data_IF_757895950971
#
_entry.id   IF_757895950971
#
_cell.length_a   1.000
_cell.length_b   1.000
_cell.length_c   1.000
_cell.angle_alpha   90.00
_cell.angle_beta   90.00
_cell.angle_gamma   90.00
#
_symmetry.space_group_name_H-M   'P 1'
#
loop_
_entity.id
_entity.type
_entity.pdbx_description
1 polymer ?
#
# COMPACT_ATOMS: atom_id res chain seq x y z
N UNK A 1 -41.93 7.02 -26.09
CA UNK A 1 -40.87 7.56 -25.28
C UNK A 1 -40.15 6.78 -24.16
N UNK A 2 -40.36 5.98 -23.43
CA UNK A 2 -39.28 5.09 -22.17
C UNK A 2 -38.06 4.88 -22.94
N UNK A 3 -38.38 3.93 -24.37
CA UNK A 3 -36.67 3.88 -24.87
C UNK A 3 -36.04 4.88 -25.68
N UNK A 4 -36.75 5.87 -25.66
CA UNK A 4 -36.19 7.84 -26.21
C UNK A 4 -35.44 8.22 -24.89
N UNK A 5 -35.92 8.15 -24.14
CA UNK A 5 -35.40 8.66 -22.68
C UNK A 5 -34.43 7.89 -21.83
N UNK A 6 -34.54 6.13 -22.23
CA UNK A 6 -33.52 5.37 -21.85
C UNK A 6 -31.83 5.81 -22.65
N UNK A 7 -32.21 6.38 -23.83
CA UNK A 7 -30.71 6.23 -24.90
C UNK A 7 -30.28 7.41 -24.66
N UNK A 8 -31.49 8.77 -24.30
CA UNK A 8 -30.76 10.02 -23.99
C UNK A 8 -29.93 9.96 -22.55
N UNK A 9 -30.22 9.18 -21.76
CA UNK A 9 -29.77 9.16 -20.36
C UNK A 9 -28.87 8.27 -20.47
N UNK A 10 -28.69 6.93 -21.51
CA UNK A 10 -27.07 6.30 -22.00
C UNK A 10 -26.47 7.35 -22.66
N UNK A 11 -26.94 8.01 -23.07
CA UNK A 11 -25.84 9.26 -24.01
C UNK A 11 -25.09 10.26 -23.27
N UNK A 12 -25.98 10.59 -22.14
CA UNK A 12 -24.89 11.55 -21.26
C UNK A 12 -24.37 11.18 -20.31
N UNK A 13 -24.28 9.57 -19.78
CA UNK A 13 -23.41 8.66 -18.91
C UNK A 13 -22.27 8.47 -19.99
N UNK A 14 -22.56 7.67 -20.96
CA UNK A 14 -21.45 7.20 -21.60
C UNK A 14 -20.33 8.78 -21.69
N UNK A 15 -20.88 9.85 -21.92
CA UNK A 15 -20.39 11.14 -21.91
C UNK A 15 -19.53 11.53 -20.34
N UNK A 16 -19.88 11.21 -19.43
CA UNK A 16 -19.78 11.31 -18.08
C UNK A 16 -19.01 10.00 -17.41
N UNK A 17 -18.57 9.26 -17.55
CA UNK A 17 -18.27 7.91 -17.28
C UNK A 17 -17.45 7.85 -15.55
N UNK A 18 -17.08 8.68 -15.54
CA UNK A 18 -16.67 8.95 -14.17
C UNK A 18 -16.91 9.59 -13.19
N UNK A 19 -18.33 10.34 -13.43
CA UNK A 19 -18.93 10.93 -12.76
C UNK A 19 -20.05 10.08 -12.44
N UNK A 20 -21.04 9.64 -13.49
CA UNK A 20 -22.81 9.53 -13.59
C UNK A 20 -22.47 7.91 -13.84
N UNK A 21 -21.49 7.15 -14.07
CA UNK A 21 -21.97 5.54 -14.13
C UNK A 21 -22.62 4.68 -12.97
N UNK A 22 -23.16 5.46 -12.27
CA UNK A 22 -23.78 4.82 -10.61
C UNK A 22 -25.52 4.87 -11.56
N UNK A 23 -25.53 5.92 -12.41
CA UNK A 23 -26.86 6.17 -13.04
C UNK A 23 -27.33 5.11 -13.84
N UNK A 24 -26.04 4.38 -14.32
CA UNK A 24 -26.26 2.99 -15.33
C UNK A 24 -26.65 1.92 -14.61
N UNK A 25 -26.58 1.85 -13.42
CA UNK A 25 -26.15 0.83 -12.57
C UNK A 25 -27.74 0.69 -12.09
N UNK A 26 -28.40 2.34 -11.43
CA UNK A 26 -29.77 2.28 -10.69
C UNK A 26 -30.82 1.88 -12.33
N UNK A 27 -30.52 2.33 -13.61
CA UNK A 27 -31.38 2.23 -14.65
C UNK A 27 -31.29 0.61 -14.62
N UNK A 28 -29.74 -0.38 -14.73
CA UNK A 28 -29.68 -1.02 -14.93
C UNK A 28 -30.83 -1.90 -13.99
N UNK A 29 -30.59 -2.05 -12.98
CA UNK A 29 -32.02 -2.75 -11.79
C UNK A 29 -33.54 -2.49 -12.17
N UNK A 30 -33.84 -1.07 -11.95
CA UNK A 30 -35.26 -0.65 -12.15
C UNK A 30 -35.80 -1.22 -13.63
N UNK A 31 -34.70 -1.02 -15.23
CA UNK A 31 -35.20 -1.74 -15.90
C UNK A 31 -35.46 -3.45 -15.64
N UNK A 32 -33.97 -3.78 -15.58
CA UNK A 32 -34.55 -4.79 -15.13
C UNK A 32 -35.21 -6.29 -14.35
N UNK A 33 -35.68 -5.87 -13.07
CA UNK A 33 -36.79 -5.67 -12.75
C UNK A 33 -37.79 -5.00 -13.31
N UNK A 34 -38.18 -4.64 -13.84
CA UNK A 34 -39.96 -4.20 -14.40
C UNK A 34 -39.29 -5.03 -16.04
N UNK A 35 -38.60 -5.98 -16.27
CA UNK A 35 -38.66 -6.89 -17.05
C UNK A 35 -38.96 -7.82 -16.65
N UNK A 36 -38.38 -8.44 -15.70
CA UNK A 36 -38.66 -10.03 -14.51
C UNK A 36 -40.40 -9.98 -14.26
N UNK A 37 -40.75 -8.75 -14.26
CA UNK A 37 -42.19 -8.03 -13.42
C UNK A 37 -42.98 -8.60 -14.97
N UNK A 38 -42.82 -7.91 -15.59
CA UNK A 38 -43.89 -8.27 -17.21
C UNK A 38 -43.64 -9.51 -17.50
N UNK A 39 -42.60 -10.62 -17.11
CA UNK A 39 -42.09 -11.51 -17.96
C UNK A 39 -43.33 -12.80 -17.13
N UNK A 40 -43.80 -12.26 -15.64
CA UNK A 40 -44.58 -12.87 -14.82
C UNK A 40 -46.18 -12.67 -15.30
N UNK A 41 -46.67 -11.66 -15.77
CA UNK A 41 -47.72 -10.81 -16.16
C UNK A 41 -48.40 -11.08 -17.75
N UNK A 42 -47.55 -10.67 -18.76
CA UNK A 42 -47.81 -11.18 -19.80
C UNK A 42 -47.19 -11.46 -21.17
N UNK A 43 -45.37 -10.90 -21.10
CA UNK A 43 -44.60 -11.47 -21.85
C UNK A 43 -44.61 -10.26 -22.72
N UNK A 44 -45.46 -9.61 -23.45
CA UNK A 44 -45.62 -8.43 -24.21
C UNK A 44 -44.53 -7.43 -24.01
N UNK A 45 -43.69 -6.57 -24.53
CA UNK A 45 -42.96 -5.18 -24.58
C UNK A 45 -41.99 -6.25 -24.16
N UNK A 46 -41.61 -7.64 -23.69
CA UNK A 46 -40.18 -7.89 -22.95
C UNK A 46 -38.96 -7.62 -24.28
N UNK A 47 -39.15 -8.29 -25.68
CA UNK A 47 -37.93 -7.45 -26.39
C UNK A 47 -37.94 -6.23 -26.74
N UNK A 48 -38.56 -5.08 -26.48
CA UNK A 48 -38.41 -3.85 -26.71
C UNK A 48 -37.75 -3.51 -25.62
N UNK A 49 -38.17 -3.79 -23.70
CA UNK A 49 -37.78 -3.29 -23.35
C UNK A 49 -36.26 -3.76 -23.24
N UNK A 50 -35.54 -4.82 -23.16
CA UNK A 50 -34.45 -5.78 -23.46
C UNK A 50 -33.68 -5.31 -24.37
N UNK A 51 -34.29 -4.79 -25.82
CA UNK A 51 -33.69 -3.91 -26.61
C UNK A 51 -32.99 -2.45 -26.07
N UNK A 52 -34.15 -1.84 -25.48
CA UNK A 52 -33.99 -0.69 -24.62
C UNK A 52 -32.74 -0.53 -23.82
N UNK A 53 -32.84 -1.92 -23.07
CA UNK A 53 -31.67 -1.64 -22.03
C UNK A 53 -30.53 -2.07 -22.27
N UNK A 54 -30.64 -2.99 -23.24
CA UNK A 54 -29.11 -3.46 -23.68
C UNK A 54 -27.83 -2.34 -23.56
N UNK A 55 -27.84 -1.25 -24.33
CA UNK A 55 -26.99 -0.49 -24.75
C UNK A 55 -26.31 -0.03 -23.25
N UNK A 56 -27.28 0.26 -22.58
CA UNK A 56 -27.01 0.93 -20.92
C UNK A 56 -26.27 -0.43 -20.21
N UNK A 57 -26.21 -1.47 -20.32
CA UNK A 57 -25.51 -2.59 -19.89
C UNK A 57 -24.58 -2.88 -20.30
N UNK A 58 -23.99 -2.05 -21.62
CA UNK A 58 -22.83 -2.38 -22.26
C UNK A 58 -22.18 -0.82 -21.79
N UNK A 59 -22.59 0.35 -21.57
CA UNK A 59 -22.33 1.44 -20.88
C UNK A 59 -21.57 1.25 -19.65
N UNK A 60 -22.57 0.40 -18.76
CA UNK A 60 -22.19 -0.14 -17.46
C UNK A 60 -20.93 -0.84 -17.36
N UNK A 61 -20.93 -1.47 -18.33
CA UNK A 61 -19.62 -2.73 -18.23
C UNK A 61 -18.42 -2.32 -18.50
N UNK A 62 -18.70 -1.03 -19.67
CA UNK A 62 -17.83 -0.24 -19.72
C UNK A 62 -16.70 0.69 -19.12
N UNK A 63 -17.70 1.12 -18.02
CA UNK A 63 -17.19 2.23 -17.38
C UNK A 63 -16.97 1.15 -15.69
N UNK A 64 -16.53 0.38 -16.04
CA UNK A 64 -15.32 -0.61 -15.11
C UNK A 64 -14.15 -0.25 -15.07
N UNK A 65 -13.78 -0.46 -16.79
CA UNK A 65 -12.79 -0.58 -16.99
C UNK A 65 -11.95 0.99 -17.20
N UNK A 66 -13.38 2.10 -17.70
CA UNK A 66 -12.93 3.45 -17.91
C UNK A 66 -12.63 3.93 -15.88
N UNK A 67 -12.96 3.56 -15.19
CA UNK A 67 -12.88 3.77 -13.99
C UNK A 67 -11.19 3.35 -13.35
N UNK A 68 -11.23 2.01 -13.51
CA UNK A 68 -9.56 1.68 -13.11
C UNK A 68 -8.91 2.50 -13.47
N UNK A 69 -8.60 2.76 -15.08
CA UNK A 69 -7.88 3.74 -15.87
C UNK A 69 -8.01 4.84 -15.95
N UNK A 70 -9.04 5.45 -15.33
CA UNK A 70 -8.86 6.84 -14.97
C UNK A 70 -8.42 7.14 -13.28
N UNK A 71 -8.22 5.75 -12.36
CA UNK A 71 -7.70 5.91 -10.87
C UNK A 71 -5.76 5.94 -11.62
N UNK A 72 -5.38 4.91 -12.75
CA UNK A 72 -4.10 4.65 -13.22
C UNK A 72 -4.09 6.12 -13.82
N UNK A 73 -4.61 7.16 -14.25
CA UNK A 73 -4.55 8.23 -15.13
C UNK A 73 -4.14 9.41 -14.54
N UNK A 74 -4.93 9.20 -13.32
CA UNK A 74 -4.82 10.19 -12.25
C UNK A 74 -3.58 10.11 -11.33
N UNK A 75 -3.14 8.79 -10.50
CA UNK A 75 -2.15 8.19 -10.27
C UNK A 75 -0.39 8.85 -10.98
N UNK A 76 -0.72 8.21 -12.30
CA UNK A 76 0.20 8.55 -12.84
C UNK A 76 0.41 10.15 -13.87
N UNK A 77 -0.47 11.02 -13.19
CA UNK A 77 -0.37 12.06 -13.97
C UNK A 77 0.06 12.89 -12.32
N UNK A 78 0.57 12.71 -11.65
CA UNK A 78 0.98 13.56 -10.59
C UNK A 78 2.47 13.78 -10.54
N UNK A 79 2.51 15.44 -10.29
CA UNK A 79 3.63 15.97 -10.51
C UNK A 79 3.90 15.95 -9.36
N UNK A 80 3.56 16.47 -7.96
CA UNK A 80 4.27 16.39 -6.48
C UNK A 80 3.56 15.42 -5.84
N UNK A 81 4.50 14.99 -5.03
CA UNK A 81 4.15 14.14 -3.55
C UNK A 81 4.67 15.02 -2.59
N UNK A 82 3.51 14.99 -1.18
CA UNK A 82 4.48 15.65 0.08
C UNK A 82 5.28 15.00 0.39
N UNK A 83 6.14 16.08 0.72
CA UNK A 83 7.53 15.73 1.09
C UNK A 83 7.86 14.94 2.37
N UNK A 84 7.05 15.28 3.31
CA UNK A 84 6.80 14.90 4.65
C UNK A 84 6.20 13.42 4.31
N UNK A 85 5.76 12.86 3.56
CA UNK A 85 5.11 11.35 3.55
C UNK A 85 4.22 11.32 3.44
N UNK A 86 3.14 12.48 3.78
CA UNK A 86 1.86 12.27 4.12
C UNK A 86 0.85 11.70 2.81
N UNK A 87 -0.26 11.08 3.22
CA UNK A 87 -1.25 10.51 2.12
C UNK A 87 -1.82 11.29 1.19
N UNK A 88 -2.18 11.38 0.53
CA UNK A 88 -3.22 12.15 -0.69
C UNK A 88 -4.67 12.05 -0.59
N UNK A 89 -5.06 12.86 -1.35
CA UNK A 89 -6.77 12.50 -1.63
C UNK A 89 -7.25 11.35 -2.49
N UNK A 90 -6.41 11.53 -3.23
CA UNK A 90 -6.37 10.29 -4.59
C UNK A 90 -7.04 8.96 -3.42
N UNK A 91 -6.43 8.81 -2.96
CA UNK A 91 -6.19 7.43 -1.93
C UNK A 91 -7.92 7.15 -1.67
N UNK A 92 -7.84 8.02 -1.06
CA UNK A 92 -9.63 8.45 -0.36
C UNK A 92 -10.56 8.24 -1.04
N UNK A 93 -10.47 9.43 -2.09
CA UNK A 93 -11.23 8.95 -3.16
C UNK A 93 -12.04 8.33 -3.99
N UNK A 94 -10.48 7.28 -4.67
CA UNK A 94 -10.49 5.75 -4.87
C UNK A 94 -11.47 4.93 -4.13
N UNK A 95 -10.88 4.92 -2.44
CA UNK A 95 -11.99 4.21 -2.08
C UNK A 95 -13.41 4.62 -1.71
N UNK A 96 -13.19 5.91 -1.39
CA UNK A 96 -15.07 6.17 -1.38
C UNK A 96 -15.76 5.46 -2.77
N UNK A 97 -15.20 6.04 -3.82
CA UNK A 97 -15.63 5.44 -5.03
C UNK A 97 -15.85 3.61 -4.82
N UNK A 98 -15.49 3.00 -4.07
CA UNK A 98 -15.70 1.56 -3.98
C UNK A 98 -16.21 1.32 -3.43
N UNK A 99 -16.89 2.15 -1.97
CA UNK A 99 -17.96 1.66 -1.09
C UNK A 99 -18.94 2.47 -1.98
N UNK A 100 -18.77 3.48 -2.33
CA UNK A 100 -19.98 4.11 -3.16
C UNK A 100 -20.69 2.71 -3.84
N UNK A 101 -19.84 2.06 -4.60
CA UNK A 101 -20.45 1.17 -5.73
C UNK A 101 -21.05 0.05 -4.91
N UNK A 102 -20.61 -0.57 -3.57
CA UNK A 102 -21.17 -1.28 -3.17
C UNK A 102 -23.09 -1.33 -2.87
N UNK A 103 -23.23 0.03 -2.76
CA UNK A 103 -24.84 0.44 -2.94
C UNK A 103 -25.40 -0.01 -3.90
N UNK A 104 -24.91 -0.03 -4.77
CA UNK A 104 -25.38 -0.42 -6.33
C UNK A 104 -24.55 -1.78 -6.48
N UNK A 105 -24.66 -2.81 -5.19
CA UNK A 105 -23.99 -4.09 -5.29
C UNK A 105 -24.82 -5.30 -6.14
N UNK A 106 -26.46 -4.97 -5.88
CA UNK A 106 -27.29 -5.48 -6.98
C UNK A 106 -26.85 -5.74 -8.59
N UNK A 107 -27.04 -4.78 -8.88
CA UNK A 107 -26.93 -4.66 -10.18
C UNK A 107 -25.54 -4.52 -10.77
N UNK A 108 -24.47 -4.69 -10.15
CA UNK A 108 -23.08 -4.68 -10.04
C UNK A 108 -22.67 -5.89 -10.46
N UNK A 109 -23.01 -6.66 -9.48
CA UNK A 109 -23.16 -8.44 -9.73
C UNK A 109 -23.44 -8.78 -10.78
N UNK A 110 -24.84 -8.36 -11.27
CA UNK A 110 -24.81 -8.64 -12.58
C UNK A 110 -24.37 -9.07 -13.25
N UNK A 111 -23.41 -7.22 -13.70
CA UNK A 111 -23.04 -6.78 -14.62
C UNK A 111 -21.84 -7.75 -14.44
N UNK A 112 -21.15 -8.14 -13.78
CA UNK A 112 -19.66 -8.41 -13.28
C UNK A 112 -20.00 -9.99 -13.64
N UNK A 113 -21.31 -10.84 -13.36
CA UNK A 113 -21.58 -12.39 -14.11
C UNK A 113 -21.06 -11.97 -15.81
N UNK A 114 -21.89 -10.96 -16.15
CA UNK A 114 -21.93 -11.21 -17.69
C UNK A 114 -20.75 -10.60 -18.31
N UNK A 115 -19.86 -9.62 -17.11
CA UNK A 115 -18.89 -9.22 -17.84
C UNK A 115 -17.19 -10.57 -17.50
N UNK A 116 -17.79 -10.97 -16.96
CA UNK A 116 -16.45 -12.36 -16.81
C UNK A 116 -15.36 -11.96 -16.06
N UNK A 117 -15.25 -12.89 -15.35
CA UNK A 117 -13.85 -11.93 -13.98
C UNK A 117 -12.62 -11.35 -15.06
N UNK A 118 -11.92 -10.35 -14.41
CA UNK A 118 -11.41 -10.01 -15.05
C UNK A 118 -11.34 -8.84 -16.51
N UNK A 119 -12.97 -9.27 -16.65
CA UNK A 119 -13.04 -8.65 -17.79
C UNK A 119 -12.92 -6.96 -17.81
N UNK A 120 -12.18 -6.61 -16.97
CA UNK A 120 -12.07 -4.90 -17.08
C UNK A 120 -11.09 -4.68 -17.23
N UNK A 121 -9.90 -5.66 -17.48
CA UNK A 121 -8.65 -5.37 -17.92
C UNK A 121 -8.74 -5.26 -19.09
N UNK A 122 -9.56 -6.01 -19.81
CA UNK A 122 -9.09 -6.27 -21.55
C UNK A 122 -9.55 -4.50 -22.60
N UNK A 123 -10.00 -3.88 -21.87
CA UNK A 123 -9.78 -2.30 -22.37
C UNK A 123 -8.40 -1.77 -22.95
N UNK A 124 -7.13 -2.46 -22.16
CA UNK A 124 -6.11 -1.88 -22.33
C UNK A 124 -5.13 -2.90 -23.22
N UNK A 125 -5.73 -4.04 -23.64
CA UNK A 125 -5.44 -4.98 -24.61
C UNK A 125 -6.08 -5.04 -25.88
N UNK A 126 -6.90 -4.30 -26.13
CA UNK A 126 -7.75 -4.70 -27.71
C UNK A 126 -7.14 -3.16 -28.18
N UNK A 127 -5.99 -2.75 -27.99
CA UNK A 127 -5.60 -1.51 -29.31
C UNK A 127 -4.93 -1.95 -30.20
N UNK A 128 -4.36 -3.47 -30.08
CA UNK A 128 -3.20 -4.14 -30.75
C UNK A 128 -3.53 -5.33 -31.23
N UNK A 129 -3.98 -6.02 -30.66
CA UNK A 129 -4.48 -7.88 -31.01
C UNK A 129 -5.89 -8.41 -31.93
N UNK A 130 -5.24 -8.95 -32.75
CA UNK A 130 -6.40 -9.51 -33.67
C UNK A 130 -7.66 -10.31 -32.72
N UNK A 131 -8.87 -10.04 -33.66
CA UNK A 131 -9.87 -10.48 -33.00
C UNK A 131 -10.20 -11.89 -32.66
N UNK A 132 -8.70 -12.93 -32.67
CA UNK A 132 -8.84 -14.41 -32.85
C UNK A 132 -8.27 -15.06 -31.17
N UNK A 133 -8.21 -14.14 -30.14
CA UNK A 133 -8.30 -14.59 -28.85
C UNK A 133 -9.32 -15.37 -28.43
N UNK A 134 -9.32 -16.74 -28.26
CA UNK A 134 -10.15 -17.47 -27.74
C UNK A 134 -10.70 -17.13 -26.49
N UNK A 135 -11.84 -16.42 -26.00
CA UNK A 135 -12.00 -16.29 -24.46
C UNK A 135 -11.69 -17.24 -23.45
N UNK A 136 -10.79 -17.20 -22.68
CA UNK A 136 -10.58 -18.24 -21.45
C UNK A 136 -11.67 -18.99 -21.24
N UNK A 137 -11.95 -20.49 -21.24
CA UNK A 137 -13.19 -21.42 -20.88
C UNK A 137 -12.91 -20.72 -19.27
N UNK A 138 -11.89 -20.37 -18.76
CA UNK A 138 -11.88 -19.97 -17.48
C UNK A 138 -13.05 -18.84 -16.79
N UNK A 139 -13.35 -18.42 -17.93
CA UNK A 139 -14.96 -17.07 -17.78
C UNK A 139 -15.93 -17.52 -17.77
N UNK A 140 -16.32 -18.58 -17.75
CA UNK A 140 -18.22 -18.88 -17.94
C UNK A 140 -18.20 -20.40 -16.64
N UNK A 141 -18.37 -19.58 -15.47
CA UNK A 141 -18.06 -20.75 -14.28
C UNK A 141 -19.48 -20.54 -13.83
N UNK A 142 -20.14 -21.57 -14.34
CA UNK A 142 -22.08 -21.99 -13.68
C UNK A 142 -21.82 -21.96 -12.65
N UNK A 143 -22.05 -20.71 -11.77
CA UNK A 143 -21.90 -20.77 -10.47
C UNK A 143 -21.00 -19.03 -9.28
N UNK A 144 -20.51 -18.45 -10.32
CA UNK A 144 -20.12 -17.46 -10.48
C UNK A 144 -20.66 -16.49 -9.43
N UNK A 145 -20.30 -16.15 -8.25
CA UNK A 145 -20.92 -15.25 -7.33
C UNK A 145 -20.51 -13.50 -7.79
N UNK A 146 -21.00 -13.03 -8.57
CA UNK A 146 -21.28 -11.96 -9.09
C UNK A 146 -20.32 -10.38 -7.40
N UNK A 147 -20.78 -11.00 -6.40
CA UNK A 147 -20.30 -10.23 -5.33
C UNK A 147 -18.41 -10.72 -5.26
N UNK A 148 -18.48 -11.81 -5.72
CA UNK A 148 -17.19 -12.30 -5.44
C UNK A 148 -15.54 -11.72 -6.38
N UNK A 149 -16.71 -11.23 -7.95
CA UNK A 149 -16.08 -11.03 -9.00
C UNK A 149 -16.00 -9.51 -9.06
N UNK A 150 -16.62 -9.01 -8.19
CA UNK A 150 -16.72 -7.48 -7.78
C UNK A 150 -15.58 -7.34 -6.70
N UNK A 151 -15.21 -8.46 -5.56
CA UNK A 151 -13.88 -8.17 -4.91
C UNK A 151 -13.09 -8.25 -5.49
N UNK A 152 -12.76 -8.97 -6.24
CA UNK A 152 -11.90 -8.94 -7.49
C UNK A 152 -11.43 -7.60 -7.97
N UNK A 153 -12.45 -6.86 -8.57
CA UNK A 153 -12.43 -5.49 -8.91
C UNK A 153 -11.98 -4.77 -8.11
N UNK A 154 -12.01 -4.55 -6.99
CA UNK A 154 -12.01 -3.80 -5.88
C UNK A 154 -10.54 -4.53 -5.58
N UNK A 155 -10.10 -5.30 -5.29
CA UNK A 155 -8.61 -5.74 -5.32
C UNK A 155 -7.97 -5.20 -6.33
N UNK A 156 -8.09 -5.21 -7.49
CA UNK A 156 -7.04 -4.66 -8.61
C UNK A 156 -7.40 -3.27 -8.77
N UNK A 157 -8.09 -2.58 -8.51
CA UNK A 157 -8.51 -1.12 -7.92
C UNK A 157 -7.67 -0.65 -7.32
N UNK A 158 -7.16 -1.48 -6.14
CA UNK A 158 -6.31 -1.01 -4.96
C UNK A 158 -4.91 -1.42 -5.54
N UNK A 159 -4.37 -2.99 -5.99
CA UNK A 159 -3.23 -2.59 -6.26
C UNK A 159 -2.85 -1.73 -7.18
N UNK A 160 -3.70 -1.30 -8.48
CA UNK A 160 -3.26 -0.68 -9.28
C UNK A 160 -2.95 0.66 -9.01
N UNK A 161 -3.79 1.43 -8.02
CA UNK A 161 -3.56 2.61 -7.51
C UNK A 161 -2.07 2.44 -6.66
N UNK A 162 -2.25 1.70 -5.49
CA UNK A 162 -0.85 1.79 -4.78
C UNK A 162 0.58 1.25 -5.68
N UNK A 163 -0.26 0.16 -6.54
CA UNK A 163 1.29 0.01 -7.72
C UNK A 163 1.78 1.58 -8.69
N UNK A 164 0.34 2.15 -8.66
CA UNK A 164 1.39 3.27 -9.51
C UNK A 164 1.68 4.61 -8.44
N UNK A 165 1.07 4.75 -7.82
CA UNK A 165 1.78 5.61 -6.65
C UNK A 165 3.08 5.14 -5.92
N UNK A 166 3.39 3.91 -5.78
CA UNK A 166 5.12 3.81 -5.37
C UNK A 166 5.98 3.90 -6.60
N UNK A 167 5.68 3.46 -8.05
CA UNK A 167 6.46 3.70 -9.23
C UNK A 167 6.47 5.65 -8.99
N UNK A 168 5.39 6.04 -8.46
CA UNK A 168 5.32 7.93 -8.91
C UNK A 168 6.36 8.16 -7.44
N UNK A 169 5.81 7.34 -6.13
CA UNK A 169 6.79 7.96 -5.06
C UNK A 169 8.51 7.90 -5.06
N UNK A 170 8.85 6.37 -5.96
CA UNK A 170 10.36 6.54 -6.43
C UNK A 170 11.19 7.75 -7.15
N UNK A 171 9.90 8.02 -8.12
CA UNK A 171 10.32 9.17 -8.74
C UNK A 171 10.45 10.71 -8.30
N UNK A 172 9.49 10.78 -7.12
CA UNK A 172 9.03 12.64 -7.31
C UNK A 172 9.83 12.74 -5.53
N UNK A 173 9.55 11.33 -4.48
CA UNK A 173 10.02 11.78 -3.12
C UNK A 173 12.19 11.16 -3.37
N UNK A 174 12.38 12.61 -3.00
CA UNK A 174 14.34 11.94 -2.51
C UNK A 174 14.22 11.08 -1.05
N UNK A 175 13.43 10.29 -1.43
CA UNK A 175 14.44 9.34 -0.67
C UNK A 175 13.86 8.32 -0.33
N UNK A 176 13.96 6.93 -0.09
CA UNK A 176 13.37 5.45 0.55
C UNK A 176 12.86 5.33 1.29
N UNK A 177 13.03 6.44 2.24
CA UNK A 177 12.82 6.63 3.82
C UNK A 177 11.23 7.26 3.51
N UNK A 178 11.15 8.35 2.92
CA UNK A 178 9.72 9.03 2.95
C UNK A 178 8.88 8.73 2.32
N UNK A 179 9.56 7.94 0.80
CA UNK A 179 8.73 7.07 0.18
C UNK A 179 8.00 5.59 0.63
N UNK A 180 8.62 5.15 1.57
CA UNK A 180 8.14 4.03 2.41
C UNK A 180 7.06 4.68 3.24
N UNK A 181 6.98 5.86 3.96
CA UNK A 181 6.11 6.27 4.88
C UNK A 181 5.11 6.37 3.64
N UNK A 182 5.06 7.38 2.97
CA UNK A 182 3.74 7.46 1.61
C UNK A 182 3.00 6.27 1.33
N UNK A 183 4.02 5.44 1.20
CA UNK A 183 2.92 4.07 0.96
C UNK A 183 2.80 3.49 2.12
N UNK A 184 3.28 3.22 3.10
CA UNK A 184 2.67 2.92 4.40
C UNK A 184 1.45 3.56 5.05
N UNK A 185 1.52 5.22 4.98
CA UNK A 185 0.22 5.74 5.06
C UNK A 185 -0.92 5.28 4.12
N UNK A 186 -0.59 5.45 3.07
CA UNK A 186 -1.89 4.81 1.75
C UNK A 186 -2.32 3.59 1.93
N UNK A 187 -1.84 2.48 2.49
CA UNK A 187 -1.85 1.64 2.44
C UNK A 187 -2.53 1.60 4.03
N UNK A 188 -2.57 1.76 5.06
CA UNK A 188 -3.20 2.26 6.48
C UNK A 188 -4.87 2.83 6.45
N UNK A 189 -4.79 3.74 5.35
CA UNK A 189 -5.84 4.52 4.86
C UNK A 189 -6.80 3.68 4.22
N UNK A 190 -6.27 2.97 3.35
CA UNK A 190 -7.13 1.96 2.32
C UNK A 190 -7.67 1.06 3.02
N UNK A 191 -6.75 0.32 4.39
CA UNK A 191 -7.18 -0.57 5.44
C UNK A 191 -8.01 0.04 5.46
N UNK A 192 -8.44 0.84 6.59
CA UNK A 192 -8.97 1.62 7.82
C UNK A 192 -10.54 1.82 6.61
N UNK A 193 -10.33 2.29 5.52
CA UNK A 193 -11.64 2.52 4.87
C UNK A 193 -12.34 1.26 4.51
N UNK A 194 -11.62 0.16 4.11
CA UNK A 194 -12.44 -1.12 3.92
C UNK A 194 -12.93 -1.69 5.27
N UNK A 195 -12.23 -1.98 6.38
CA UNK A 195 -12.93 -2.34 7.66
C UNK A 195 -14.00 -1.06 8.07
N UNK A 196 -14.13 0.43 7.77
CA UNK A 196 -15.07 0.99 8.42
C UNK A 196 -16.20 0.82 7.27
N UNK A 197 -16.01 0.42 6.60
CA UNK A 197 -17.47 0.25 5.08
C UNK A 197 -18.01 -0.93 5.15
N UNK A 198 -18.95 -1.11 4.62
CA UNK A 198 -19.38 -2.36 3.89
C UNK A 198 -18.78 -2.82 2.18
N UNK A 199 -17.57 -2.62 2.30
CA UNK A 199 -16.53 -3.50 1.57
C UNK A 199 -15.58 -4.69 2.47
N UNK A 200 -15.87 -4.12 3.78
CA UNK A 200 -15.31 -5.00 4.99
C UNK A 200 -15.74 -6.57 4.36
N UNK A 201 -16.93 -6.67 4.59
CA UNK A 201 -17.29 -8.23 4.73
C UNK A 201 -17.40 -8.66 3.25
N UNK A 202 -17.16 -7.92 2.06
CA UNK A 202 -16.61 -8.93 0.72
C UNK A 202 -14.94 -8.67 0.65
N UNK A 203 -14.07 -7.74 1.26
CA UNK A 203 -12.60 -7.91 1.31
C UNK A 203 -11.80 -8.41 2.57
N UNK A 204 -12.55 -9.18 3.70
CA UNK A 204 -12.01 -8.98 4.89
C UNK A 204 -10.91 -10.53 4.88
N UNK A 205 -11.40 -11.39 3.70
CA UNK A 205 -10.89 -12.49 3.75
C UNK A 205 -9.42 -12.54 2.73
N UNK A 206 -9.35 -11.21 2.10
CA UNK A 206 -8.55 -10.81 1.55
C UNK A 206 -7.67 -9.38 1.43
N UNK A 207 -7.85 -9.23 2.83
CA UNK A 207 -6.79 -8.16 3.85
C UNK A 207 -5.32 -8.27 3.55
N UNK A 208 -4.63 -9.63 3.43
CA UNK A 208 -3.43 -10.18 3.47
C UNK A 208 -2.96 -10.02 2.38
N UNK A 209 -3.78 -9.14 1.09
CA UNK A 209 -2.93 -8.87 -0.20
C UNK A 209 -3.07 -7.38 0.11
N UNK A 210 -2.87 -6.72 0.90
CA UNK A 210 -2.19 -5.88 1.77
C UNK A 210 -0.68 -5.22 2.36
N UNK A 211 -0.60 -6.80 3.04
CA UNK A 211 0.71 -7.21 3.87
C UNK A 211 1.48 -6.86 2.82
N UNK A 212 1.71 -7.29 1.49
CA UNK A 212 2.65 -7.14 0.63
C UNK A 212 3.30 -6.21 0.54
N UNK A 213 2.37 -4.91 0.26
CA UNK A 213 2.38 -3.21 0.63
C UNK A 213 2.96 -3.09 1.66
N UNK A 214 2.39 -3.40 2.85
CA UNK A 214 3.06 -3.06 4.16
C UNK A 214 4.25 -3.38 4.50
N UNK A 215 4.65 -4.77 3.89
CA UNK A 215 5.95 -5.07 3.54
C UNK A 215 6.87 -4.48 2.71
N UNK A 216 6.59 -4.11 1.82
CA UNK A 216 7.69 -3.14 0.77
C UNK A 216 8.06 -1.89 1.13
N UNK A 217 6.61 -1.41 2.02
CA UNK A 217 7.05 0.27 2.63
C UNK A 217 8.13 0.03 3.98
N UNK A 218 8.18 -0.86 4.26
CA UNK A 218 8.69 -1.40 5.77
C UNK A 218 9.99 -1.41 5.22
N UNK A 219 10.25 -2.21 4.38
CA UNK A 219 11.42 -2.41 3.49
C UNK A 219 11.99 -1.23 2.74
N UNK A 220 11.37 -0.45 2.44
CA UNK A 220 12.05 1.03 2.11
C UNK A 220 12.19 1.80 3.04
N UNK A 221 11.28 1.68 4.26
CA UNK A 221 11.47 2.69 4.85
C UNK A 221 12.89 2.36 5.81
N UNK A 222 12.99 0.88 6.20
CA UNK A 222 13.70 0.61 7.06
C UNK A 222 15.54 0.36 6.34
N UNK A 223 15.90 0.70 5.21
CA UNK A 223 16.83 0.69 4.38
C UNK A 223 17.88 1.61 5.26
N UNK A 224 17.58 2.52 5.83
CA UNK A 224 18.57 3.48 6.64
C UNK A 224 19.35 2.76 8.10
N UNK A 225 18.37 1.64 7.97
CA UNK A 225 18.37 0.78 9.36
C UNK A 225 20.19 -0.45 9.21
N UNK A 226 19.98 -0.67 8.01
CA UNK A 226 21.23 -1.42 6.91
C UNK A 226 22.18 -0.01 7.05
N UNK A 227 22.51 0.84 6.91
CA UNK A 227 23.39 2.04 6.72
C UNK A 227 24.00 1.96 8.12
N UNK A 228 23.04 2.24 8.86
CA UNK A 228 23.34 2.25 10.31
C UNK A 228 24.00 0.95 11.11
N UNK A 229 23.46 0.51 10.92
CA UNK A 229 24.26 -1.00 10.91
C UNK A 229 25.33 -1.73 10.88
N UNK A 230 26.01 -0.95 10.12
CA UNK A 230 27.52 -1.10 9.43
C UNK A 230 28.80 -0.66 10.22
N UNK A 231 28.37 0.66 11.18
CA UNK A 231 29.32 1.26 12.30
C UNK A 231 29.04 0.51 13.41
N UNK A 232 27.59 -0.42 13.56
CA UNK A 232 27.50 -1.57 15.01
C UNK A 232 28.51 -2.67 14.55
N UNK A 233 28.51 -2.98 13.48
CA UNK A 233 28.89 -4.46 12.98
C UNK A 233 30.82 -4.42 13.86
N UNK A 234 31.21 -5.54 14.60
CA UNK A 234 32.47 -5.37 15.15
C UNK A 234 33.57 -6.22 13.94
N UNK A 235 34.44 -5.36 13.08
CA UNK A 235 35.30 -6.03 12.34
C UNK A 235 37.06 -5.97 12.48
N UNK A 236 36.61 -5.74 14.36
CA UNK A 236 38.41 -6.00 14.70
C UNK A 236 38.42 -7.30 15.52
N UNK A 237 39.34 -7.98 14.82
CA UNK A 237 39.43 -9.15 15.53
C UNK A 237 40.72 -9.18 16.16
N UNK A 238 40.09 -9.30 17.40
CA UNK A 238 40.99 -9.48 18.84
C UNK A 238 41.66 -10.83 18.51
N UNK A 239 42.83 -10.54 19.07
CA UNK A 239 43.93 -12.00 18.18
C UNK A 239 43.37 -12.93 18.87
N UNK A 240 43.05 -14.27 17.75
CA UNK A 240 42.71 -15.46 18.02
C UNK A 240 43.15 -16.34 18.85
N UNK A 241 43.16 -16.23 20.11
CA UNK A 241 44.01 -16.63 21.05
C UNK A 241 43.55 -16.66 21.93
N UNK A 242 42.27 -15.93 22.87
CA UNK A 242 40.81 -15.97 23.61
C UNK A 242 39.82 -15.75 22.88
N UNK A 243 39.11 -16.35 22.14
CA UNK A 243 37.43 -16.26 21.98
C UNK A 243 37.16 -16.59 23.39
N UNK A 244 36.13 -15.56 23.04
CA UNK A 244 35.53 -15.59 24.28
C UNK A 244 33.86 -16.48 24.10
N UNK A 245 33.79 -17.36 24.36
CA UNK A 245 32.49 -18.60 24.28
C UNK A 245 31.32 -17.71 24.09
N UNK A 246 30.50 -17.79 22.75
CA UNK A 246 29.23 -16.81 22.49
C UNK A 246 28.47 -16.71 23.87
N UNK A 247 28.29 -15.42 24.26
CA UNK A 247 27.65 -15.44 25.48
C UNK A 247 28.21 -14.62 26.73
N UNK A 248 29.64 -14.51 26.80
CA UNK A 248 30.10 -13.98 28.01
C UNK A 248 30.45 -12.64 27.38
N UNK A 249 29.95 -11.23 28.37
CA UNK A 249 30.16 -9.87 28.29
C UNK A 249 31.54 -9.99 28.68
N UNK A 250 32.48 -9.52 27.89
CA UNK A 250 33.76 -9.40 28.01
C UNK A 250 33.98 -7.80 28.85
N UNK A 251 34.14 -7.65 30.10
CA UNK A 251 34.42 -6.08 30.26
C UNK A 251 35.26 -5.16 29.64
N UNK A 252 34.44 -4.08 29.17
CA UNK A 252 34.84 -3.24 28.23
C UNK A 252 35.95 -2.43 28.61
N UNK A 253 36.75 -2.31 29.81
CA UNK A 253 37.87 -1.91 30.22
C UNK A 253 38.83 -3.05 29.55
N UNK A 254 38.76 -4.39 30.38
CA UNK A 254 39.83 -5.08 29.49
C UNK A 254 39.30 -5.18 28.08
N UNK A 255 38.79 -5.27 27.11
CA UNK A 255 38.97 -5.37 25.68
C UNK A 255 39.32 -4.16 25.11
N UNK A 256 39.13 -2.55 25.68
CA UNK A 256 39.73 -1.73 25.27
C UNK A 256 41.58 -1.70 25.94
N UNK A 257 41.95 -2.32 26.63
CA UNK A 257 43.43 -2.21 26.65
C UNK A 257 44.20 -3.35 25.87
N UNK A 258 43.29 -4.38 25.10
CA UNK A 258 43.95 -5.25 24.80
C UNK A 258 43.76 -4.75 23.15
N UNK A 259 42.72 -3.56 22.81
CA UNK A 259 43.08 -2.73 21.13
C UNK A 259 44.49 -1.71 21.34
N UNK A 260 44.81 -1.70 20.03
CA UNK A 260 45.61 -1.32 19.57
C UNK A 260 45.43 0.39 19.63
N UNK A 261 46.33 0.93 19.30
CA UNK A 261 45.99 2.61 19.35
C UNK A 261 44.93 3.25 18.25
N UNK A 262 45.59 2.10 17.46
CA UNK A 262 44.69 2.49 15.45
C UNK A 262 43.33 1.78 15.03
N UNK A 263 43.43 0.66 16.64
CA UNK A 263 41.88 0.02 16.65
C UNK A 263 40.84 1.06 18.11
N UNK A 264 41.65 1.47 18.87
CA UNK A 264 40.73 2.63 19.44
C UNK A 264 40.32 3.68 18.56
N UNK A 265 40.91 4.31 18.09
CA UNK A 265 40.52 5.13 17.07
C UNK A 265 38.99 4.97 16.09
N UNK A 266 39.61 3.91 15.10
CA UNK A 266 38.81 2.91 14.38
C UNK A 266 37.35 2.95 15.45
N UNK A 267 37.23 2.78 16.84
CA UNK A 267 36.04 2.85 17.52
C UNK A 267 35.37 3.66 18.00
N UNK A 268 36.44 4.68 18.15
CA UNK A 268 35.85 6.08 18.53
C UNK A 268 35.25 6.51 17.15
N UNK A 269 35.65 6.63 15.53
CA UNK A 269 35.20 6.86 14.66
C UNK A 269 33.83 6.38 14.54
N UNK A 270 33.49 4.86 13.93
CA UNK A 270 32.66 4.00 14.46
C UNK A 270 31.24 5.12 15.36
N UNK A 271 31.63 5.27 16.95
CA UNK A 271 30.88 6.00 17.78
C UNK A 271 30.18 7.27 17.23
N UNK A 272 31.28 8.00 16.71
CA UNK A 272 30.93 9.47 16.15
C UNK A 272 30.02 9.08 14.85
N UNK A 273 30.33 8.15 13.87
CA UNK A 273 29.47 8.00 12.86
C UNK A 273 28.19 7.75 12.89
N UNK A 274 28.07 6.64 13.71
CA UNK A 274 26.54 6.00 14.10
C UNK A 274 25.97 7.00 15.09
N UNK A 275 26.67 8.14 15.85
CA UNK A 275 25.65 9.02 16.58
C UNK A 275 25.22 9.90 15.27
N UNK A 276 26.02 10.41 14.57
CA UNK A 276 25.42 11.41 13.29
C UNK A 276 24.87 10.68 12.43
N UNK A 277 24.54 9.39 11.88
CA UNK A 277 23.37 9.08 11.46
C UNK A 277 22.16 8.86 12.01
N UNK A 278 22.51 8.12 13.51
CA UNK A 278 21.42 8.22 14.26
C UNK A 278 20.48 9.45 14.30
N UNK A 279 21.27 10.55 14.90
CA UNK A 279 20.41 11.47 15.07
C UNK A 279 19.73 12.55 13.87
N UNK A 280 20.27 12.34 12.75
CA UNK A 280 19.95 12.71 11.28
C UNK A 280 19.11 11.58 10.77
N UNK A 281 18.56 10.55 11.21
CA UNK A 281 17.72 9.25 11.06
C UNK A 281 16.51 9.99 12.13
N UNK A 282 16.79 10.27 13.05
CA UNK A 282 15.90 10.88 14.40
C UNK A 282 15.02 11.89 13.65
N UNK A 283 15.71 12.77 13.56
CA UNK A 283 14.95 14.04 13.13
C UNK A 283 14.61 13.99 11.66
N UNK A 284 14.71 12.88 10.55
CA UNK A 284 14.35 12.75 9.89
C UNK A 284 12.55 12.07 10.07
N UNK A 285 12.62 11.05 10.69
CA UNK A 285 11.55 9.84 11.50
C UNK A 285 10.78 11.32 11.97
N UNK A 286 11.30 12.22 12.99
CA UNK A 286 9.94 12.99 13.64
C UNK A 286 9.89 14.02 12.27
N UNK A 287 10.32 14.47 11.55
CA UNK A 287 9.43 15.84 10.21
C UNK A 287 8.90 14.56 9.68
N UNK A 288 8.80 13.53 9.33
CA UNK A 288 7.59 12.74 8.85
C UNK A 288 6.57 12.98 9.21
N UNK A 289 5.07 13.00 8.42
CA UNK A 289 3.64 12.75 8.88
C UNK A 289 3.47 11.22 8.43
N UNK A 290 3.22 10.31 9.97
CA UNK A 290 2.97 9.59 9.58
C UNK A 290 1.60 9.17 10.72
N UNK A 291 0.83 8.18 10.05
CA UNK A 291 -0.40 7.82 10.54
C UNK A 291 0.18 7.02 11.97
N UNK A 292 -0.88 7.02 13.46
CA UNK A 292 -0.05 6.32 14.60
C UNK A 292 0.22 5.57 14.20
N UNK A 293 -0.76 4.82 13.74
CA UNK A 293 -0.48 2.74 13.24
C UNK A 293 1.53 3.15 12.02
N UNK A 294 1.48 3.11 11.46
CA UNK A 294 2.85 3.57 10.90
C UNK A 294 4.14 3.93 11.76
N UNK A 295 3.75 5.17 12.88
CA UNK A 295 4.81 5.57 13.85
C UNK A 295 4.85 4.50 14.15
N UNK A 296 4.27 3.62 14.87
CA UNK A 296 3.96 2.68 15.73
C UNK A 296 5.27 1.19 15.46
N UNK A 297 4.71 0.75 14.36
CA UNK A 297 4.81 -0.04 13.47
C UNK A 297 6.88 0.07 13.22
N UNK A 298 6.40 1.41 12.97
CA UNK A 298 8.30 1.83 12.22
C UNK A 298 9.28 2.14 13.32
N UNK A 299 8.92 2.58 14.79
CA UNK A 299 9.60 2.74 15.35
C UNK A 299 10.13 1.24 16.06
N UNK A 300 8.92 0.44 16.24
CA UNK A 300 9.32 -0.84 16.66
C UNK A 300 10.17 -1.79 15.82
N UNK A 301 10.11 -1.50 14.40
CA UNK A 301 11.07 -2.34 13.58
C UNK A 301 12.29 -1.56 13.48
N UNK A 302 12.53 -0.53 13.67
CA UNK A 302 14.05 0.21 13.99
C UNK A 302 14.62 -0.33 15.32
N UNK A 303 13.89 -0.05 15.97
CA UNK A 303 14.82 -0.46 17.45
C UNK A 303 14.74 -2.10 17.37
N UNK A 304 14.33 -3.15 16.91
CA UNK A 304 14.67 -4.49 17.00
C UNK A 304 15.13 -4.83 15.98
N UNK A 305 15.57 -3.91 15.07
CA UNK A 305 16.94 -4.13 14.17
C UNK A 305 18.58 -3.49 14.64
N UNK A 306 18.32 -2.21 15.59
CA UNK A 306 19.73 -1.55 15.35
C UNK A 306 19.98 -1.50 17.39
N UNK A 307 18.75 -1.62 18.48
CA UNK A 307 18.84 -1.52 19.63
C UNK A 307 19.63 -3.12 20.09
N UNK A 308 19.64 -4.37 19.37
CA UNK A 308 20.62 -5.13 19.89
C UNK A 308 22.06 -4.99 19.75
N UNK A 309 22.07 -4.28 18.53
CA UNK A 309 23.45 -3.91 17.61
C UNK A 309 24.42 -3.03 18.60
N UNK A 310 23.43 -1.55 19.23
CA UNK A 310 23.93 -1.09 19.63
C UNK A 310 24.24 -1.29 21.41
N UNK A 311 23.62 -1.92 22.18
CA UNK A 311 23.77 -2.65 23.30
C UNK A 311 24.86 -3.21 23.44
N UNK A 312 24.81 -4.31 22.22
CA UNK A 312 26.15 -5.27 22.46
C UNK A 312 27.59 -4.40 21.31
N UNK A 313 27.98 -3.28 21.09
CA UNK A 313 29.16 -2.60 21.06
C UNK A 313 29.21 -1.77 21.90
N UNK A 314 28.39 -1.01 22.54
CA UNK A 314 28.25 -0.28 23.72
C UNK A 314 28.76 -1.23 24.96
N UNK A 315 27.98 -2.03 25.56
CA UNK A 315 28.74 -2.91 26.42
C UNK A 315 30.55 -3.95 26.20
N UNK A 316 30.75 -4.01 24.62
CA UNK A 316 32.25 -4.32 24.73
C UNK A 316 33.19 -2.79 24.64
N UNK A 317 32.60 -1.27 24.28
CA UNK A 317 33.47 -0.19 23.89
C UNK A 317 33.21 1.22 24.58
N UNK A 318 32.30 0.92 25.48
CA UNK A 318 31.85 2.44 26.36
C UNK A 318 32.65 2.92 27.17
N UNK A 319 33.90 2.15 27.62
CA UNK A 319 34.69 2.64 28.21
C UNK A 319 35.75 3.56 27.67
N UNK A 320 36.01 3.45 26.16
CA UNK A 320 36.72 3.82 25.13
C UNK A 320 36.94 5.72 25.09
N UNK A 321 35.78 6.09 25.65
CA UNK A 321 36.23 7.86 26.05
C UNK A 321 35.85 7.77 27.61
N UNK A 322 36.28 6.87 28.48
CA UNK A 322 36.75 7.14 29.63
C UNK A 322 35.06 8.02 30.46
N UNK A 323 34.41 8.05 30.23
CA UNK A 323 32.97 8.55 30.96
C UNK A 323 33.08 10.17 30.22
N UNK A 324 33.65 10.86 29.35
CA UNK A 324 33.58 11.60 28.75
C UNK A 324 32.36 12.30 28.24
N UNK A 325 31.80 11.49 27.42
CA UNK A 325 30.73 11.62 26.52
C UNK A 325 30.80 12.19 25.03
N UNK A 326 31.89 12.41 24.66
CA UNK A 326 32.58 13.21 23.65
C UNK A 326 32.34 12.02 22.36
N UNK A 327 32.65 10.80 22.25
CA UNK A 327 32.10 9.73 21.27
C UNK A 327 31.05 9.11 21.55
N UNK A 328 31.21 8.29 22.84
CA UNK A 328 30.13 7.80 23.98
C UNK A 328 28.70 8.47 24.13
N UNK A 329 27.97 8.88 23.42
CA UNK A 329 26.92 9.56 23.29
C UNK A 329 25.88 9.44 24.49
N UNK A 330 25.61 8.31 23.82
CA UNK A 330 24.08 7.37 24.32
C UNK A 330 24.91 6.37 25.14
N UNK A 331 24.07 5.80 26.67
CA UNK A 331 24.35 4.81 27.32
C UNK A 331 23.04 4.04 26.97
N UNK A 332 23.02 2.98 27.39
CA UNK A 332 21.41 1.81 27.32
C UNK A 332 20.20 2.35 27.13
N UNK A 333 20.49 3.32 28.36
CA UNK A 333 18.83 3.77 29.10
C UNK A 333 18.39 5.02 28.04
N UNK A 334 19.48 6.19 27.68
CA UNK A 334 18.64 7.08 27.18
C UNK A 334 18.80 6.69 25.70
N UNK A 335 19.83 5.66 25.25
CA UNK A 335 19.00 5.51 23.71
C UNK A 335 17.82 4.66 22.97
N UNK A 336 17.62 3.75 24.61
CA UNK A 336 16.24 2.92 24.63
C UNK A 336 15.21 3.90 24.57
N UNK A 337 15.11 4.82 24.97
CA UNK A 337 14.21 6.41 25.48
C UNK A 337 14.23 6.92 24.21
N UNK A 338 15.43 7.06 23.42
CA UNK A 338 14.59 7.45 21.96
C UNK A 338 14.23 6.53 21.43
N UNK A 339 14.54 4.96 20.67
CA UNK A 339 13.77 4.09 20.48
C UNK A 339 12.74 3.99 20.69
N UNK A 340 12.03 4.40 21.96
CA UNK A 340 10.41 3.98 21.99
C UNK A 340 9.83 5.39 21.87
N UNK A 341 10.70 6.12 21.78
CA UNK A 341 9.90 7.96 21.51
C UNK A 341 9.97 8.08 19.94
N UNK A 342 10.33 7.01 19.06
CA UNK A 342 10.24 6.63 17.81
C UNK A 342 8.59 6.18 17.13
N UNK A 343 8.08 5.09 18.35
CA UNK A 343 6.78 4.49 17.87
C UNK A 343 5.67 5.26 18.94
N UNK A 344 6.04 6.45 19.08
CA UNK A 344 5.03 7.13 20.28
C UNK A 344 4.20 8.43 19.06
#
# INVERSE_FOLDING_TARGET
ELARTVRELNAHIKGHLGTDCYLAYEITEILSGLLGNLETRTGELKASLAAALKPVRETAKASLSELLEDTKRKAGGLQTLPSDGASIPLVADTMQRLQAMVEFLRPISSIMISLGDGGWKSSSASVGRSADVIPSLSSFDIGADGREIFGHYCLDTIDTLLSTLDQKAKILLRGKSVAGVFLANSVVTVERMIRDSDLGPLLQSRLEVLDQWRKKATAAYTDVCRDLSVYLFDTIHTNRTQRPTSGQAADSASVIKSLSSKDKDKIKEKFSQFNAAFDEMVAKHKSYNMEPDVRSMFGKDIRQKLQPLYDRFWDRYHDIDKGKGKYVKYDKSSIASVFLSLAS
#
